data_IF_019941171424
#
_entry.id   IF_019941171424
#
_cell.length_a   1.000
_cell.length_b   1.000
_cell.length_c   1.000
_cell.angle_alpha   90.00
_cell.angle_beta   90.00
_cell.angle_gamma   90.00
#
_symmetry.space_group_name_H-M   'P 1'
#
loop_
_entity.id
_entity.type
_entity.pdbx_description
1 polymer ?
#
# COMPACT_ATOMS: atom_id res chain seq x y z
N UNK A 1 -14.42 -12.79 17.54
CA UNK A 1 -13.83 -13.88 17.25
C UNK A 1 -12.55 -14.48 18.20
N UNK A 2 -12.63 -15.09 19.03
CA UNK A 2 -11.09 -15.24 19.09
C UNK A 2 -10.37 -16.57 18.09
N UNK A 3 -10.01 -15.93 17.13
CA UNK A 3 -9.04 -17.07 16.26
C UNK A 3 -7.99 -18.45 17.68
N UNK A 4 -8.70 -19.54 18.09
CA UNK A 4 -8.31 -20.08 19.01
C UNK A 4 -7.18 -20.50 17.29
N UNK A 5 -5.64 -20.05 18.02
CA UNK A 5 -4.57 -21.24 17.20
C UNK A 5 -4.88 -22.87 18.15
N UNK A 6 -4.59 -23.33 17.04
CA UNK A 6 -4.52 -24.85 17.31
C UNK A 6 -2.82 -24.99 17.49
N UNK A 7 -2.97 -25.05 19.17
CA UNK A 7 -1.54 -25.28 19.82
C UNK A 7 -0.81 -26.51 19.24
N UNK A 8 -1.61 -27.55 18.90
CA UNK A 8 -0.45 -28.56 18.42
C UNK A 8 -0.45 -28.45 17.32
N UNK A 9 -0.26 -27.41 15.86
CA UNK A 9 0.55 -27.53 15.13
C UNK A 9 1.71 -26.76 15.01
N UNK A 10 1.88 -25.49 16.09
CA UNK A 10 3.16 -24.82 16.40
C UNK A 10 3.75 -25.65 17.28
N UNK A 11 3.42 -26.77 18.35
CA UNK A 11 4.08 -27.45 19.13
C UNK A 11 4.82 -29.14 18.51
N UNK A 12 3.98 -29.30 17.45
CA UNK A 12 4.29 -30.54 16.44
C UNK A 12 5.75 -30.03 16.15
N UNK A 13 6.40 -28.65 15.38
CA UNK A 13 6.93 -28.13 14.94
C UNK A 13 8.41 -27.42 15.33
N UNK A 14 8.22 -27.14 16.69
CA UNK A 14 9.05 -26.50 17.86
C UNK A 14 9.96 -27.61 17.86
N UNK A 15 11.13 -28.08 18.33
CA UNK A 15 12.11 -26.37 17.86
C UNK A 15 12.48 -26.29 16.72
N UNK A 16 11.95 -27.02 15.72
CA UNK A 16 12.98 -26.61 14.46
C UNK A 16 12.04 -25.70 13.53
N UNK A 17 11.50 -24.70 13.48
CA UNK A 17 10.72 -24.05 13.11
C UNK A 17 10.42 -22.20 14.17
N UNK A 18 10.70 -21.34 13.52
CA UNK A 18 10.41 -20.42 13.93
C UNK A 18 9.97 -19.25 12.86
N UNK A 19 9.04 -18.87 13.59
CA UNK A 19 8.02 -18.04 13.05
C UNK A 19 8.85 -16.38 12.95
N UNK A 20 8.70 -15.58 11.71
CA UNK A 20 9.22 -14.29 11.98
C UNK A 20 8.42 -13.60 13.20
N UNK A 21 9.21 -12.09 13.37
CA UNK A 21 9.24 -11.22 14.48
C UNK A 21 7.93 -11.15 14.60
N UNK A 22 7.42 -10.30 13.22
CA UNK A 22 6.14 -10.13 12.54
C UNK A 22 4.99 -10.56 12.75
N UNK A 23 5.36 -11.73 12.28
CA UNK A 23 4.22 -13.01 12.75
C UNK A 23 3.83 -13.32 13.83
N UNK A 24 4.91 -13.52 14.94
CA UNK A 24 4.64 -13.55 16.56
C UNK A 24 4.23 -12.54 17.00
N UNK A 25 4.34 -10.88 17.02
CA UNK A 25 3.66 -10.18 16.92
C UNK A 25 2.63 -10.01 16.65
N UNK A 26 1.94 -10.31 15.16
CA UNK A 26 0.35 -10.78 14.86
C UNK A 26 -0.43 -11.44 15.67
N UNK A 27 0.40 -12.72 15.95
CA UNK A 27 -0.42 -13.36 17.02
C UNK A 27 -0.53 -13.08 18.10
N UNK A 28 0.01 -11.99 18.62
CA UNK A 28 0.05 -11.56 20.19
C UNK A 28 -0.77 -10.86 19.73
N UNK A 29 -1.31 -9.76 18.65
CA UNK A 29 -2.36 -8.40 19.02
C UNK A 29 -3.16 -8.63 17.30
N UNK A 30 -3.85 -9.92 17.39
CA UNK A 30 -4.45 -9.89 15.70
C UNK A 30 -5.12 -9.37 14.74
N UNK A 31 -5.73 -8.16 16.20
CA UNK A 31 -6.34 -7.03 15.91
C UNK A 31 -5.97 -5.71 15.74
N UNK A 32 -4.86 -5.91 15.57
CA UNK A 32 -3.91 -4.36 15.70
C UNK A 32 -2.59 -4.31 14.75
N UNK A 33 -2.33 -5.77 14.05
CA UNK A 33 -1.46 -5.40 12.87
C UNK A 33 -1.42 -6.93 11.71
N UNK A 34 -1.11 -6.51 10.88
CA UNK A 34 -1.12 -7.54 9.92
C UNK A 34 0.20 -8.58 10.04
N UNK A 35 -0.14 -9.44 9.67
CA UNK A 35 1.59 -10.47 9.57
C UNK A 35 2.11 -10.20 8.46
N UNK A 36 1.42 -9.53 7.19
CA UNK A 36 2.49 -9.61 5.85
C UNK A 36 3.41 -8.15 6.27
N UNK A 37 4.47 -8.29 5.67
CA UNK A 37 5.34 -7.00 6.39
C UNK A 37 5.27 -5.93 4.86
N UNK A 38 5.21 -6.44 4.04
CA UNK A 38 4.71 -5.53 2.40
C UNK A 38 3.58 -6.21 2.03
N UNK A 39 3.21 -5.36 0.80
CA UNK A 39 2.13 -5.78 -0.15
C UNK A 39 2.16 -4.53 -1.18
N UNK A 40 1.51 -5.43 -2.31
CA UNK A 40 1.36 -4.69 -3.59
C UNK A 40 0.03 -4.23 -4.42
N UNK A 41 -0.33 -3.10 -4.78
CA UNK A 41 -1.26 -2.34 -5.33
C UNK A 41 -0.94 -2.02 -6.94
N UNK A 42 -1.45 -2.56 -7.83
CA UNK A 42 -1.93 -2.43 -9.32
C UNK A 42 -2.85 -1.04 -9.14
N UNK A 43 -2.73 0.26 -9.60
CA UNK A 43 -3.76 1.05 -10.04
C UNK A 43 -4.43 0.79 -11.32
N UNK A 44 -5.57 0.61 -11.45
CA UNK A 44 -6.06 0.72 -12.47
C UNK A 44 -6.39 2.61 -12.63
N UNK A 45 -6.59 2.77 -14.46
CA UNK A 45 -6.99 4.32 -14.73
C UNK A 45 -8.32 4.52 -14.41
N UNK A 46 -8.94 4.26 -13.59
CA UNK A 46 -10.42 4.86 -12.80
C UNK A 46 -10.11 5.00 -11.66
N UNK A 47 -11.28 6.04 -11.08
CA UNK A 47 -11.31 6.46 -9.46
C UNK A 47 -12.58 5.12 -9.04
N UNK A 48 -13.17 4.65 -9.58
CA UNK A 48 -13.83 4.43 -8.77
C UNK A 48 -14.70 2.89 -9.25
N UNK A 49 -14.60 2.92 -10.63
CA UNK A 49 -15.31 1.98 -11.81
C UNK A 49 -15.38 0.20 -10.92
N UNK A 50 -13.46 0.43 -10.49
CA UNK A 50 -13.05 -1.20 -10.15
C UNK A 50 -12.40 -1.16 -8.86
N UNK A 51 -12.51 -2.20 -8.65
CA UNK A 51 -11.75 -2.86 -6.70
C UNK A 51 -10.41 -2.10 -6.87
N UNK A 52 -9.98 -2.27 -7.84
CA UNK A 52 -8.31 -1.79 -8.00
C UNK A 52 -7.92 -0.54 -8.69
N UNK A 53 -8.85 0.61 -8.87
CA UNK A 53 -9.43 1.80 -8.88
C UNK A 53 -8.27 2.29 -8.20
N UNK A 54 -8.16 4.69 -8.66
CA UNK A 54 -7.45 4.96 -7.56
C UNK A 54 -7.70 5.33 -6.41
N UNK A 55 -9.21 5.24 -6.03
CA UNK A 55 -9.89 5.46 -4.44
C UNK A 55 -9.41 4.42 -3.73
N UNK A 56 -9.99 3.41 -4.42
CA UNK A 56 -9.87 1.63 -3.75
C UNK A 56 -7.76 1.67 -3.40
N UNK A 57 -7.07 2.45 -3.76
CA UNK A 57 -5.61 1.89 -3.46
C UNK A 57 -5.62 3.23 -2.26
N UNK A 58 -5.96 4.27 -2.16
CA UNK A 58 -5.74 5.56 -1.32
C UNK A 58 -6.46 4.62 0.03
N UNK A 59 -7.65 3.89 -0.08
CA UNK A 59 -8.02 2.94 1.10
C UNK A 59 -7.09 2.05 1.31
N UNK A 60 -6.65 1.16 0.76
CA UNK A 60 -5.81 -0.08 0.71
C UNK A 60 -4.22 1.03 1.47
N UNK A 61 -3.67 1.66 1.06
CA UNK A 61 -2.74 2.40 1.72
C UNK A 61 -2.88 2.68 2.90
N UNK A 62 -4.25 3.69 3.30
CA UNK A 62 -4.59 3.75 4.15
C UNK A 62 -4.63 2.57 5.47
N UNK A 63 -5.05 2.03 5.07
CA UNK A 63 -5.36 0.34 5.94
C UNK A 63 -3.71 -0.17 6.55
N UNK A 64 -3.11 -0.33 5.32
CA UNK A 64 -1.43 -0.93 4.92
C UNK A 64 -0.72 -0.30 6.43
N UNK A 65 -0.50 1.07 5.82
CA UNK A 65 0.05 1.58 6.81
C UNK A 65 -0.40 2.04 8.10
N UNK A 66 -1.98 2.18 8.57
CA UNK A 66 -2.38 1.76 10.25
C UNK A 66 -1.78 0.79 10.56
N UNK A 67 -1.86 -0.46 9.71
CA UNK A 67 -1.54 -1.71 10.56
C UNK A 67 -0.42 -2.21 10.66
N UNK A 68 1.44 -0.86 9.89
CA UNK A 68 2.37 -1.32 10.16
C UNK A 68 2.95 -1.99 8.86
N UNK A 69 1.81 -2.38 7.83
CA UNK A 69 2.96 -2.77 6.55
C UNK A 69 2.92 -1.77 5.79
N UNK A 70 4.17 -2.55 4.84
CA UNK A 70 4.61 -1.67 3.94
C UNK A 70 3.80 -1.69 2.53
N UNK A 71 3.86 -0.92 1.48
CA UNK A 71 3.05 -0.57 0.79
C UNK A 71 3.72 0.02 -0.35
N UNK A 72 3.96 -1.24 -1.61
CA UNK A 72 4.18 -0.78 -3.01
C UNK A 72 3.02 -0.52 -3.79
N UNK A 73 2.90 0.66 -4.46
CA UNK A 73 2.04 1.26 -5.55
C UNK A 73 2.45 1.14 -7.05
N UNK A 74 1.88 0.91 -7.77
CA UNK A 74 2.34 0.72 -8.94
C UNK A 74 0.99 1.23 -9.88
N UNK A 75 1.72 2.57 -10.64
CA UNK A 75 0.87 3.53 -11.15
C UNK A 75 1.05 3.43 -12.80
N UNK A 76 1.74 2.73 -13.47
CA UNK A 76 2.28 2.81 -14.69
C UNK A 76 1.07 2.90 -15.83
N UNK A 77 -0.49 2.26 -14.83
CA UNK A 77 -1.49 2.04 -15.87
C UNK A 77 -2.28 3.37 -16.19
N UNK A 78 -1.93 4.76 -15.33
CA UNK A 78 -2.78 5.83 -15.11
C UNK A 78 -2.12 6.64 -16.30
N UNK A 79 -3.10 6.90 -16.85
CA UNK A 79 -2.83 7.86 -17.97
C UNK A 79 -2.17 9.07 -18.25
N UNK A 80 -1.31 9.70 -18.99
CA UNK A 80 -0.07 10.89 -18.92
C UNK A 80 -0.84 12.17 -18.53
N UNK A 81 -0.44 13.19 -17.44
CA UNK A 81 -0.53 14.12 -17.10
C UNK A 81 -0.95 15.08 -18.59
N UNK A 82 -2.36 15.49 -18.63
CA UNK A 82 -2.75 16.57 -19.60
C UNK A 82 -3.52 15.52 -20.30
N UNK A 83 -3.94 13.97 -20.57
CA UNK A 83 -4.70 13.37 -21.20
C UNK A 83 -6.06 13.95 -21.24
N UNK A 84 -7.10 14.57 -21.87
CA UNK A 84 -8.23 14.85 -21.81
C UNK A 84 -9.78 13.52 -21.91
N UNK A 85 -9.86 13.62 -20.89
CA UNK A 85 -11.12 12.59 -21.07
C UNK A 85 -12.60 13.08 -22.19
N UNK A 86 -13.71 12.26 -22.40
CA UNK A 86 -14.86 12.50 -23.34
C UNK A 86 -15.33 13.71 -22.75
N UNK A 87 -15.10 14.10 -21.18
CA UNK A 87 -15.77 15.32 -20.81
C UNK A 87 -14.68 16.45 -20.55
N UNK A 88 -13.77 16.53 -21.45
CA UNK A 88 -12.69 17.41 -21.69
C UNK A 88 -11.86 17.52 -20.17
N UNK A 89 -12.04 16.77 -19.44
CA UNK A 89 -11.76 17.00 -17.55
C UNK A 89 -9.72 16.49 -18.00
N UNK A 90 -8.81 17.00 -17.56
CA UNK A 90 -7.39 16.84 -17.52
C UNK A 90 -7.09 16.10 -16.73
N UNK A 91 -6.15 15.08 -17.34
CA UNK A 91 -5.49 14.25 -16.18
C UNK A 91 -4.61 14.80 -15.81
N UNK A 92 -4.27 14.60 -13.96
CA UNK A 92 -3.22 14.95 -13.05
C UNK A 92 -2.30 14.18 -13.43
N UNK A 93 -2.09 12.71 -13.82
CA UNK A 93 -1.04 12.15 -14.21
C UNK A 93 -0.82 11.36 -12.89
N UNK A 94 0.32 10.39 -13.07
CA UNK A 94 0.47 9.37 -12.14
C UNK A 94 1.66 10.33 -10.68
N UNK A 95 2.05 11.18 -11.23
CA UNK A 95 3.21 12.64 -10.22
C UNK A 95 1.54 13.06 -8.93
N UNK A 96 0.84 13.28 -9.63
CA UNK A 96 0.01 14.00 -8.82
C UNK A 96 -0.80 13.34 -7.96
N UNK A 97 -0.81 12.18 -8.19
CA UNK A 97 -1.73 10.84 -7.32
C UNK A 97 -0.62 10.83 -5.76
N UNK A 98 1.10 10.67 -6.28
CA UNK A 98 2.08 10.63 -5.40
C UNK A 98 1.94 11.38 -4.18
N UNK A 99 1.48 12.76 -4.47
CA UNK A 99 1.35 13.54 -3.18
C UNK A 99 0.75 13.18 -1.99
N UNK A 100 -0.27 12.42 -2.79
CA UNK A 100 -1.86 11.98 -1.77
C UNK A 100 -0.78 10.58 -1.06
N UNK A 101 -0.17 10.04 -1.53
CA UNK A 101 0.23 8.79 -0.76
C UNK A 101 1.01 9.15 0.27
N UNK A 102 2.37 10.02 -0.89
CA UNK A 102 3.03 11.25 0.54
C UNK A 102 2.36 11.27 1.57
N UNK A 103 1.68 12.44 1.52
CA UNK A 103 0.72 13.18 2.73
C UNK A 103 0.18 11.84 3.54
N UNK A 104 -0.41 10.79 3.12
CA UNK A 104 -1.03 9.71 3.96
C UNK A 104 0.24 9.48 4.94
N UNK A 105 0.95 9.34 4.05
CA UNK A 105 2.54 8.58 5.08
C UNK A 105 2.99 9.25 6.25
N UNK A 106 2.91 10.56 5.83
CA UNK A 106 3.42 11.94 6.84
C UNK A 106 1.97 12.01 7.51
N UNK A 107 1.05 12.40 7.99
CA UNK A 107 -0.01 12.27 8.56
C UNK A 107 -0.31 11.32 9.60
N UNK A 108 -0.07 9.89 9.11
CA UNK A 108 -0.08 8.45 9.87
C UNK A 108 0.64 8.07 10.45
N UNK A 109 1.80 9.14 10.70
CA UNK A 109 3.38 9.07 10.94
C UNK A 109 3.55 9.55 12.28
N UNK A 110 3.20 10.96 12.02
CA UNK A 110 2.59 11.88 13.33
C UNK A 110 1.89 11.42 14.45
N UNK A 111 0.69 10.63 14.00
CA UNK A 111 0.19 9.88 14.86
C UNK A 111 0.58 9.48 16.03
N UNK A 112 1.91 9.20 16.09
CA UNK A 112 2.60 8.42 17.46
C UNK A 112 2.64 7.04 17.80
N UNK A 113 1.16 6.41 17.09
CA UNK A 113 0.82 5.10 17.72
C UNK A 113 1.13 3.86 16.12
N UNK A 114 1.31 4.59 15.15
CA UNK A 114 1.90 3.61 14.34
C UNK A 114 3.27 3.65 13.76
N UNK A 115 3.90 2.22 13.59
CA UNK A 115 5.30 1.96 13.20
C UNK A 115 5.09 2.98 11.91
N UNK A 116 6.57 3.78 11.88
CA UNK A 116 6.51 3.61 10.73
C UNK A 116 6.80 2.94 9.14
N UNK A 117 4.98 2.94 8.43
CA UNK A 117 4.75 2.65 7.08
C UNK A 117 5.94 2.72 6.34
N UNK A 118 6.61 2.07 5.55
CA UNK A 118 6.86 2.46 4.15
C UNK A 118 5.87 2.69 2.65
N UNK A 119 5.75 3.72 1.98
CA UNK A 119 5.28 3.51 0.51
C UNK A 119 6.26 3.60 -0.01
N UNK A 120 6.27 2.70 -1.37
CA UNK A 120 6.95 2.55 -2.61
C UNK A 120 6.45 2.73 -3.77
N UNK A 121 6.96 3.92 -4.69
CA UNK A 121 5.79 3.97 -5.96
C UNK A 121 6.41 3.20 -7.14
N UNK A 122 6.27 3.04 -7.82
CA UNK A 122 6.81 2.52 -9.25
C UNK A 122 6.30 2.53 -10.83
N UNK A 123 6.68 3.11 -11.26
CA UNK A 123 6.59 3.55 -12.37
C UNK A 123 7.43 2.90 -13.54
N UNK A 124 6.51 2.55 -15.12
CA UNK A 124 7.25 2.13 -15.85
C UNK A 124 8.39 3.00 -16.67
N UNK A 125 9.63 2.54 -16.77
CA UNK A 125 10.17 3.32 -17.67
C UNK A 125 9.84 3.86 -18.86
N UNK A 126 8.91 3.46 -20.11
CA UNK A 126 8.17 3.58 -20.79
C UNK A 126 6.92 4.46 -20.63
N UNK A 127 6.28 4.61 -19.57
CA UNK A 127 5.29 5.50 -18.97
C UNK A 127 5.70 6.81 -19.84
N UNK A 128 5.00 7.80 -20.26
CA UNK A 128 4.99 9.11 -20.69
C UNK A 128 5.36 10.35 -19.82
N UNK A 129 5.11 10.25 -18.60
CA UNK A 129 5.28 11.10 -17.38
C UNK A 129 6.72 10.93 -16.43
N UNK A 130 7.05 9.34 -16.97
CA UNK A 130 8.42 8.84 -16.63
C UNK A 130 10.13 10.21 -15.99
N UNK A 131 9.72 10.65 -17.03
CA UNK A 131 10.71 11.98 -16.39
C UNK A 131 10.38 13.00 -15.58
N UNK A 132 8.94 13.15 -15.55
CA UNK A 132 8.64 14.08 -14.16
C UNK A 132 8.63 12.91 -12.99
N UNK A 133 8.09 11.96 -13.33
CA UNK A 133 8.42 11.18 -12.05
C UNK A 133 9.59 11.02 -10.97
N UNK A 134 10.52 10.58 -11.89
CA UNK A 134 12.18 10.64 -11.93
C UNK A 134 12.94 11.84 -10.81
N UNK A 135 12.50 13.05 -11.47
CA UNK A 135 12.53 14.04 -11.14
C UNK A 135 11.53 14.24 -9.79
N UNK A 136 10.52 13.68 -9.45
CA UNK A 136 9.66 14.08 -8.78
C UNK A 136 10.24 14.04 -6.99
N UNK A 137 10.06 15.34 -6.01
CA UNK A 137 11.31 15.73 -5.05
C UNK A 137 9.92 15.04 -3.83
#
# INVERSE_FOLDING_TARGET
MKLQEPPSLLEQFTPSLAVTGRVETWLKEPTRRYPQSCTVFVVEDTMDEHEDGIEASFLFASKALRYGAGVAIHLSKLRPKGTKNKYGMVASGPCGFMEIYSKFNEVLRRGGTYRNGAICIHCDWEHDDIIEFINYD
#
